data_IF_768586392595
#
_entry.id   IF_768586392595
#
_cell.length_a   1.000
_cell.length_b   1.000
_cell.length_c   1.000
_cell.angle_alpha   90.00
_cell.angle_beta   90.00
_cell.angle_gamma   90.00
#
_symmetry.space_group_name_H-M   'P 1'
#
loop_
_entity.id
_entity.type
_entity.pdbx_description
1 polymer ?
#
# COMPACT_ATOMS: atom_id res chain seq x y z
N UNK A 1 -13.28 5.37 -24.43
CA UNK A 1 -13.93 3.87 -23.59
C UNK A 1 -13.20 3.35 -22.50
N UNK A 2 -12.01 2.87 -22.90
CA UNK A 2 -11.04 1.71 -21.56
C UNK A 2 -11.19 2.50 -20.55
N UNK A 3 -10.70 4.01 -20.41
CA UNK A 3 -10.58 4.58 -19.28
C UNK A 3 -12.02 4.86 -18.02
N UNK A 4 -13.14 5.24 -18.77
CA UNK A 4 -14.57 4.95 -18.02
C UNK A 4 -14.75 3.38 -17.67
N UNK A 5 -14.63 2.65 -17.90
CA UNK A 5 -14.72 1.09 -17.42
C UNK A 5 -14.11 0.84 -15.94
N UNK A 6 -12.38 1.54 -16.42
CA UNK A 6 -11.72 0.95 -15.23
C UNK A 6 -11.82 2.25 -14.33
N UNK A 7 -12.67 3.04 -14.04
CA UNK A 7 -12.88 4.26 -13.43
C UNK A 7 -14.30 3.66 -12.64
N UNK A 8 -15.28 3.41 -13.32
CA UNK A 8 -16.57 2.27 -12.42
C UNK A 8 -16.51 1.10 -12.11
N UNK A 9 -15.61 0.44 -12.67
CA UNK A 9 -15.41 -0.85 -12.25
C UNK A 9 -14.38 -1.68 -11.52
N UNK A 10 -13.02 -0.69 -11.50
CA UNK A 10 -11.63 -0.68 -10.48
C UNK A 10 -12.34 -1.01 -9.33
N UNK A 11 -10.55 -1.37 -8.81
CA UNK A 11 -10.41 -1.36 -7.06
C UNK A 11 -10.44 0.00 -6.51
N UNK A 12 -10.71 0.85 -7.09
CA UNK A 12 -9.99 2.32 -6.46
C UNK A 12 -10.72 3.16 -5.53
N UNK A 13 -10.26 3.61 -4.71
CA UNK A 13 -11.01 4.63 -3.80
C UNK A 13 -12.21 5.04 -4.30
N UNK A 14 -12.90 5.76 -5.07
CA UNK A 14 -13.71 6.05 -5.97
C UNK A 14 -14.62 5.06 -6.64
N UNK A 15 -14.52 4.05 -7.06
CA UNK A 15 -15.65 2.43 -7.02
C UNK A 15 -16.09 1.95 -5.94
N UNK A 16 -15.20 2.29 -4.67
CA UNK A 16 -15.58 1.66 -3.25
C UNK A 16 -16.39 2.61 -3.06
N UNK A 17 -16.31 3.94 -2.56
CA UNK A 17 -17.18 4.95 -2.71
C UNK A 17 -18.94 5.35 -3.06
N UNK A 18 -18.68 5.09 -4.55
CA UNK A 18 -19.13 5.03 -5.66
C UNK A 18 -20.68 3.78 -4.85
N UNK A 19 -19.69 2.59 -4.94
CA UNK A 19 -20.89 1.50 -4.68
C UNK A 19 -21.60 1.53 -3.12
N UNK A 20 -20.76 2.31 -2.15
CA UNK A 20 -21.54 2.95 -0.88
C UNK A 20 -22.59 4.11 -0.98
N UNK A 21 -23.01 3.91 -2.19
CA UNK A 21 -23.76 5.16 -2.42
C UNK A 21 -23.64 6.48 -2.47
N UNK A 22 -21.67 6.90 -2.65
CA UNK A 22 -21.30 8.39 -2.71
C UNK A 22 -21.74 8.72 -4.24
N UNK A 23 -21.95 10.05 -4.19
CA UNK A 23 -22.27 11.01 -5.45
C UNK A 23 -20.74 11.16 -6.10
N UNK A 24 -20.90 11.36 -7.60
CA UNK A 24 -19.53 11.62 -8.28
C UNK A 24 -18.70 12.62 -7.24
N UNK A 25 -18.75 13.71 -6.72
CA UNK A 25 -18.04 14.50 -6.35
C UNK A 25 -17.68 14.41 -4.80
N UNK A 26 -18.58 13.06 -4.49
CA UNK A 26 -17.89 12.83 -3.00
C UNK A 26 -16.50 11.57 -3.20
N UNK A 27 -17.18 10.81 -4.21
CA UNK A 27 -15.87 9.38 -4.68
C UNK A 27 -14.75 10.21 -5.37
N UNK A 28 -14.82 11.52 -6.16
CA UNK A 28 -13.53 12.39 -6.33
C UNK A 28 -12.92 12.69 -5.02
N UNK A 29 -13.70 13.33 -4.18
CA UNK A 29 -12.86 13.91 -3.05
C UNK A 29 -12.42 12.43 -2.43
N UNK A 30 -12.78 11.58 -2.33
CA UNK A 30 -12.32 10.42 -1.18
C UNK A 30 -11.37 9.65 -1.95
N UNK A 31 -11.04 9.73 -3.39
CA UNK A 31 -9.96 9.55 -4.18
C UNK A 31 -8.73 10.39 -3.70
N UNK A 32 -9.22 12.02 -4.03
CA UNK A 32 -7.98 13.21 -3.31
C UNK A 32 -7.49 12.57 -1.84
N UNK A 33 -8.55 12.20 -1.17
CA UNK A 33 -7.95 11.94 0.07
C UNK A 33 -7.33 10.92 0.22
N UNK A 34 -7.53 9.81 0.39
CA UNK A 34 -6.74 8.31 -0.40
C UNK A 34 -5.61 8.69 -0.91
N UNK A 35 -5.23 9.35 -2.00
CA UNK A 35 -3.65 9.85 -2.59
C UNK A 35 -2.89 11.10 -1.90
N UNK A 36 -3.62 11.71 -1.23
CA UNK A 36 -3.19 12.75 -0.16
C UNK A 36 -2.05 11.79 1.00
N UNK A 37 -3.01 10.80 1.54
CA UNK A 37 -2.50 9.98 2.78
C UNK A 37 -2.00 9.27 2.01
N UNK A 38 -1.36 8.50 1.08
CA UNK A 38 -0.53 7.78 0.35
C UNK A 38 0.50 8.64 0.26
N UNK A 39 0.38 9.84 -0.61
CA UNK A 39 1.70 10.96 -0.76
C UNK A 39 2.32 11.19 1.26
N UNK A 40 1.38 11.12 1.84
CA UNK A 40 1.96 11.92 3.07
C UNK A 40 2.62 10.76 4.29
N UNK A 41 2.07 9.33 3.87
CA UNK A 41 2.67 7.97 4.48
C UNK A 41 4.06 7.86 3.97
N UNK A 42 4.45 7.63 2.81
CA UNK A 42 5.60 8.11 1.87
C UNK A 42 6.62 8.96 2.21
N UNK A 43 5.85 10.28 2.37
CA UNK A 43 6.79 11.70 3.05
C UNK A 43 7.10 11.26 4.72
N UNK A 44 6.51 10.87 5.10
CA UNK A 44 6.85 10.55 7.02
C UNK A 44 8.10 9.70 7.00
N UNK A 45 7.67 8.14 5.73
CA UNK A 45 8.42 7.20 5.66
C UNK A 45 10.13 7.60 5.82
N UNK A 46 9.77 8.56 5.03
CA UNK A 46 11.27 9.02 4.34
C UNK A 46 11.70 9.79 5.14
N UNK A 47 11.50 10.98 6.25
CA UNK A 47 11.40 11.83 6.85
C UNK A 47 12.13 11.18 8.06
N UNK A 48 11.88 9.87 8.36
CA UNK A 48 12.24 9.35 9.97
C UNK A 48 13.01 8.35 9.69
N UNK A 49 14.21 8.01 10.98
CA UNK A 49 14.74 7.05 10.41
C UNK A 49 13.93 5.50 10.63
N UNK A 50 13.94 4.86 9.45
CA UNK A 50 12.96 3.83 9.23
C UNK A 50 13.68 2.53 8.34
N UNK A 51 13.86 1.53 8.76
CA UNK A 51 13.98 0.28 7.65
C UNK A 51 14.04 0.32 6.52
N UNK A 52 14.70 0.48 5.31
CA UNK A 52 14.87 0.12 3.86
C UNK A 52 13.53 -0.59 3.32
N UNK A 53 13.46 -1.71 3.97
CA UNK A 53 12.51 -2.94 3.67
C UNK A 53 10.57 -2.87 3.57
N UNK A 54 10.71 -1.26 4.73
CA UNK A 54 9.55 -1.17 5.41
C UNK A 54 8.70 0.37 4.59
N UNK A 55 10.65 1.42 4.40
CA UNK A 55 10.11 2.52 3.22
C UNK A 55 9.54 2.17 2.11
N UNK A 56 10.42 0.68 1.69
CA UNK A 56 10.03 0.32 0.15
C UNK A 56 8.60 -0.37 -0.02
N UNK A 57 8.20 -0.85 1.29
CA UNK A 57 6.70 -1.76 1.25
C UNK A 57 5.53 -0.69 1.52
N UNK A 58 6.23 0.55 2.49
CA UNK A 58 5.10 1.91 2.56
C UNK A 58 4.80 2.49 1.01
N UNK A 59 6.04 2.71 0.51
CA UNK A 59 5.84 2.84 -1.19
C UNK A 59 4.84 2.11 -2.17
N UNK A 60 4.78 0.88 -1.96
CA UNK A 60 4.17 -0.08 -3.00
C UNK A 60 3.37 0.22 -3.05
N UNK A 61 2.39 -0.08 -1.40
CA UNK A 61 1.44 -0.20 -1.12
C UNK A 61 0.45 1.22 -0.95
N UNK A 62 1.23 2.23 -1.16
CA UNK A 62 1.04 3.53 -1.09
C UNK A 62 0.41 3.70 -2.71
N UNK A 63 1.38 3.43 -3.99
CA UNK A 63 1.20 3.52 -5.11
C UNK A 63 -0.14 2.89 -5.44
N UNK A 64 -0.09 1.61 -4.78
CA UNK A 64 -1.15 1.09 -5.27
C UNK A 64 -2.90 1.84 -5.01
N UNK A 65 -2.70 2.49 -3.71
CA UNK A 65 -3.68 3.23 -3.12
C UNK A 65 -3.73 4.48 -3.67
N UNK A 66 -2.72 5.08 -4.20
CA UNK A 66 -2.91 6.26 -4.71
C UNK A 66 -3.76 6.46 -6.22
N UNK A 67 -3.84 4.91 -6.64
CA UNK A 67 -3.85 4.93 -8.17
C UNK A 67 -5.11 4.96 -8.51
N UNK A 68 -5.68 5.77 -9.39
CA UNK A 68 -6.68 5.70 -9.89
C UNK A 68 -7.39 4.96 -11.46
N UNK A 69 -6.52 3.92 -11.35
CA UNK A 69 -6.87 3.18 -12.35
C UNK A 69 -5.91 1.69 -11.27
N UNK A 70 -6.41 1.26 -10.38
CA UNK A 70 -6.12 -0.15 -9.92
C UNK A 70 -6.88 -1.07 -10.77
N UNK A 71 -6.28 -1.90 -11.26
CA UNK A 71 -6.41 -3.30 -12.18
C UNK A 71 -5.49 -4.56 -10.91
N UNK A 72 -6.34 -5.95 -11.76
CA UNK A 72 -5.75 -7.45 -11.25
C UNK A 72 -4.60 -7.16 -11.09
N UNK A 73 -3.37 -6.89 -11.85
CA UNK A 73 -2.33 -6.99 -11.70
C UNK A 73 -1.07 -6.14 -11.26
N UNK A 74 -1.82 -5.09 -10.57
CA UNK A 74 -1.24 -3.89 -9.42
C UNK A 74 -1.03 -5.00 -8.28
N UNK A 75 -2.17 -5.44 -8.02
CA UNK A 75 -2.04 -6.25 -7.05
C UNK A 75 -0.78 -7.09 -6.35
N UNK A 76 0.27 -7.19 -7.77
CA UNK A 76 1.39 -8.03 -7.36
C UNK A 76 2.33 -6.85 -6.74
N UNK A 77 2.08 -5.34 -6.94
CA UNK A 77 2.85 -4.72 -5.80
C UNK A 77 2.48 -4.57 -4.38
N UNK A 78 1.08 -5.11 -4.08
CA UNK A 78 0.90 -5.44 -2.70
C UNK A 78 1.47 -6.52 -2.37
N UNK A 79 1.61 -7.94 -2.80
CA UNK A 79 2.00 -8.71 -2.54
C UNK A 79 3.44 -8.57 -2.38
N UNK A 80 4.19 -7.83 -3.27
CA UNK A 80 5.89 -7.46 -2.95
C UNK A 80 5.70 -6.82 -1.84
N UNK A 81 5.19 -5.96 -1.66
CA UNK A 81 5.18 -4.89 -0.54
C UNK A 81 4.87 -5.87 1.00
N UNK A 82 3.83 -6.67 0.92
CA UNK A 82 4.00 -7.74 2.08
C UNK A 82 4.82 -8.39 2.11
N UNK A 83 5.82 -8.91 1.21
CA UNK A 83 6.49 -9.88 1.10
C UNK A 83 7.94 -9.21 2.35
N UNK A 84 8.30 -7.80 1.94
CA UNK A 84 9.29 -6.83 2.18
C UNK A 84 8.96 -6.72 4.02
N UNK A 85 7.61 -6.46 4.27
CA UNK A 85 7.20 -6.14 5.59
C UNK A 85 7.42 -7.83 6.67
N UNK A 86 7.10 -8.99 5.57
CA UNK A 86 7.23 -10.08 6.11
C UNK A 86 8.62 -10.57 7.02
N UNK A 87 9.39 -10.49 5.75
CA UNK A 87 11.36 -10.32 5.93
C UNK A 87 11.56 -9.91 6.52
N UNK A 88 11.26 -8.42 6.70
CA UNK A 88 11.71 -7.63 7.75
C UNK A 88 11.20 -8.18 9.55
N UNK A 89 9.71 -8.54 9.66
CA UNK A 89 9.34 -9.35 10.66
C UNK A 89 10.02 -10.58 11.10
N UNK A 90 10.37 -11.30 10.43
CA UNK A 90 11.25 -12.46 10.44
C UNK A 90 12.50 -12.24 10.92
N UNK A 91 12.89 -11.54 10.80
CA UNK A 91 14.28 -10.71 11.24
C UNK A 91 14.65 -10.42 12.77
N UNK A 92 12.81 -9.58 13.23
CA UNK A 92 12.94 -8.27 14.05
C UNK A 92 12.07 -9.01 15.21
N UNK A 93 11.55 -10.00 15.27
CA UNK A 93 10.18 -10.63 16.18
C UNK A 93 9.24 -10.66 15.18
N UNK A 94 8.38 -11.40 14.73
CA UNK A 94 7.28 -11.21 14.16
C UNK A 94 6.12 -11.69 15.31
N UNK A 95 5.31 -10.46 14.92
CA UNK A 95 3.86 -10.62 15.58
C UNK A 95 3.08 -11.34 15.10
N UNK A 96 2.05 -12.47 15.86
CA UNK A 96 1.46 -12.98 14.95
C UNK A 96 -0.08 -12.06 14.11
N UNK A 97 -0.24 -11.52 14.87
CA UNK A 97 -1.22 -10.43 13.85
C UNK A 97 -0.46 -9.73 12.62
N UNK A 98 0.30 -9.25 12.57
CA UNK A 98 0.99 -8.43 11.74
C UNK A 98 1.54 -9.69 10.42
N UNK A 99 1.84 -10.85 10.62
CA UNK A 99 2.19 -11.88 10.11
C UNK A 99 1.11 -12.11 9.21
N UNK A 100 0.22 -12.05 10.17
CA UNK A 100 -1.38 -12.46 9.44
C UNK A 100 -2.52 -11.49 8.33
N UNK A 101 -2.27 -10.10 8.59
CA UNK A 101 -1.86 -9.24 7.85
C UNK A 101 -1.13 -9.37 6.52
N UNK A 102 -0.11 -9.60 6.50
CA UNK A 102 0.44 -9.95 5.70
C UNK A 102 0.20 -10.57 4.69
N UNK A 103 -0.02 -12.04 5.25
CA UNK A 103 -0.12 -13.12 4.66
C UNK A 103 -1.69 -12.98 3.83
N UNK A 104 -2.63 -12.31 4.26
CA UNK A 104 -3.90 -11.59 3.59
C UNK A 104 -3.32 -10.91 2.63
N UNK A 105 -2.88 -10.17 2.69
CA UNK A 105 -1.99 -8.63 1.73
C UNK A 105 -1.73 -9.43 0.34
N UNK A 106 -0.81 -10.40 0.87
CA UNK A 106 -0.09 -10.80 0.13
C UNK A 106 -0.55 -12.08 -1.06
N UNK A 107 -1.88 -12.48 -0.47
CA UNK A 107 -2.83 -13.37 -0.80
C UNK A 107 -3.90 -12.59 -1.84
N UNK A 108 -3.67 -11.18 -1.60
CA UNK A 108 -5.18 -10.25 -2.15
C UNK A 108 -4.87 -10.49 -3.75
N UNK A 109 -3.64 -10.59 -5.01
CA UNK A 109 -3.95 -10.96 -6.12
C UNK A 109 -4.50 -12.53 -6.64
N UNK A 110 -4.61 -12.98 -6.00
CA UNK A 110 -5.17 -14.68 -6.08
C UNK A 110 -6.76 -14.48 -5.98
N UNK A 111 -6.73 -13.63 -5.49
CA UNK A 111 -8.40 -13.42 -4.76
C UNK A 111 -9.76 -12.16 -6.15
N UNK A 112 -8.58 -11.89 -7.21
CA UNK A 112 -8.91 -10.95 -7.84
C UNK A 112 -9.34 -10.96 -9.42
N UNK A 113 -10.95 -11.28 -9.44
CA UNK A 113 -11.13 -9.41 -10.02
C UNK A 113 -12.62 -9.11 -8.50
N UNK A 114 -12.75 -7.73 -8.60
CA UNK A 114 -13.52 -7.60 -7.20
C UNK A 114 -14.74 -7.40 -8.19
N UNK A 115 -15.01 -8.22 -9.14
CA UNK A 115 -16.63 -8.87 -9.74
C UNK A 115 -17.18 -10.08 -9.35
N UNK A 116 -16.03 -10.75 -8.77
CA UNK A 116 -16.45 -12.22 -7.28
C UNK A 116 -16.53 -12.31 -6.56
N UNK A 117 -15.89 -11.24 -5.71
CA UNK A 117 -15.03 -10.53 -4.64
C UNK A 117 -15.68 -9.69 -3.90
N UNK A 118 -16.56 -9.55 -2.86
CA UNK A 118 -16.62 -8.09 -1.99
C UNK A 118 -15.32 -7.93 -0.88
N UNK A 119 -14.62 -9.04 -1.36
CA UNK A 119 -13.43 -8.75 -1.04
C UNK A 119 -12.64 -7.35 -1.49
N UNK A 120 -13.26 -6.92 -2.40
CA UNK A 120 -12.51 -5.83 -3.29
C UNK A 120 -12.68 -4.62 -2.67
N UNK A 121 -14.21 -4.67 -1.60
CA UNK A 121 -14.19 -3.31 -0.92
C UNK A 121 -13.45 -2.84 0.28
N UNK A 122 -12.74 -4.15 0.66
CA UNK A 122 -12.05 -4.20 1.82
C UNK A 122 -10.35 -3.85 1.68
N UNK A 123 -10.23 -4.09 0.60
CA UNK A 123 -8.39 -3.93 -0.15
C UNK A 123 -8.15 -2.58 0.12
N UNK A 124 -9.07 -1.14 -0.16
CA UNK A 124 -8.11 -0.19 0.39
C UNK A 124 -8.02 0.24 1.62
N UNK A 125 -8.91 -0.61 2.57
CA UNK A 125 -8.80 -0.47 4.33
C UNK A 125 -7.69 -1.59 5.03
N UNK A 126 -7.83 -2.15 3.88
CA UNK A 126 -6.66 -3.58 3.93
C UNK A 126 -5.02 -2.85 3.76
N UNK A 127 -5.03 -1.81 2.67
CA UNK A 127 -3.94 -1.07 2.30
C UNK A 127 -3.52 0.22 3.50
N UNK A 128 -4.69 0.82 4.62
CA UNK A 128 -4.56 2.13 5.06
C UNK A 128 -4.41 1.26 6.26
N UNK A 129 -4.76 -0.09 6.60
CA UNK A 129 -4.51 -0.50 8.08
C UNK A 129 -2.80 -1.34 7.88
N UNK A 130 -2.47 -1.46 6.85
CA UNK A 130 -1.00 -2.18 6.56
C UNK A 130 -0.22 -0.68 6.66
N UNK A 131 -0.24 0.17 6.05
CA UNK A 131 0.36 1.11 5.98
C UNK A 131 0.60 1.62 7.32
N UNK A 132 -0.20 1.80 8.14
CA UNK A 132 -0.64 2.25 9.51
C UNK A 132 0.61 1.73 10.19
N UNK A 133 -0.38 0.29 10.90
CA UNK A 133 0.58 -0.84 11.30
C UNK A 133 2.25 -0.82 10.85
N UNK A 134 2.73 -0.42 9.09
CA UNK A 134 3.75 0.21 9.03
C UNK A 134 4.04 1.17 9.69
N UNK A 135 3.84 2.13 9.58
CA UNK A 135 4.19 3.58 10.42
C UNK A 135 4.53 3.44 11.69
N UNK A 136 3.36 2.69 12.53
CA UNK A 136 3.88 2.39 14.05
C UNK A 136 4.56 1.41 14.29
N UNK A 137 5.36 1.03 13.48
CA UNK A 137 6.84 0.55 13.81
C UNK A 137 7.79 1.34 14.17
N UNK A 138 8.31 1.58 15.55
CA UNK A 138 9.77 1.94 16.24
C UNK A 138 10.48 1.71 14.81
N UNK A 139 11.45 3.27 15.45
CA UNK A 139 12.45 3.63 14.35
C UNK A 139 13.57 2.69 14.68
N UNK A 140 13.79 1.45 13.52
CA UNK A 140 15.02 0.74 13.55
C UNK A 140 16.24 1.58 13.91
N UNK A 141 17.50 1.06 14.53
CA UNK A 141 18.11 1.97 15.14
C UNK A 141 19.29 2.18 13.99
N UNK A 142 19.17 1.18 12.70
CA UNK A 142 20.16 1.77 11.51
C UNK A 142 20.11 2.29 11.45
N UNK A 143 21.07 3.20 10.60
CA UNK A 143 21.44 4.36 9.65
C UNK A 143 20.68 4.34 8.59
N UNK A 144 19.76 5.56 8.47
CA UNK A 144 19.35 5.96 6.95
C UNK A 144 20.54 5.30 5.68
N UNK A 145 19.96 4.59 5.02
CA UNK A 145 21.16 4.28 3.61
C UNK A 145 21.61 5.65 3.47
N UNK A 146 22.93 5.73 4.35
CA UNK A 146 23.99 6.93 3.76
C UNK A 146 24.17 6.48 2.46
N UNK A 147 23.96 7.22 1.75
CA UNK A 147 24.44 7.23 -0.02
C UNK A 147 25.98 6.70 0.09
N UNK A 148 25.92 6.18 -0.47
CA UNK A 148 27.76 5.91 -0.68
C UNK A 148 28.58 6.55 -1.22
N UNK A 149 29.11 7.60 -0.79
CA UNK A 149 30.37 7.86 -0.86
C UNK A 149 31.18 7.00 -1.65
N UNK A 150 31.38 6.43 -2.76
CA UNK A 150 32.27 6.25 -3.64
C UNK A 150 33.96 6.75 -3.15
N UNK A 151 34.31 6.71 -2.48
CA UNK A 151 35.26 6.89 -2.16
C UNK A 151 36.60 6.20 -2.86
N UNK A 152 36.19 6.91 -4.58
CA UNK A 152 37.36 6.15 -5.52
C UNK A 152 38.54 7.05 -5.06
N UNK A 153 39.29 6.41 -4.08
CA UNK A 153 41.11 6.50 -4.47
C UNK A 153 41.28 5.20 -4.96
N UNK A 154 42.14 5.62 -6.31
CA UNK A 154 43.22 5.07 -7.27
C UNK A 154 44.09 6.44 -7.35
#
# INVERSE_FOLDING_TARGET
QWQINSRDKGMNLFACARRLGAGVPLADAVQLAGAALAGWAVWRSFRKPFASELRIAVLLAATVFAAPHVMNYDGVLLSAAATFFLSHNLRHKAHRGETALAAVLWLCPLFNPPSVFFAGITTPILIALFATRILEHHPSPYPALSGGTASATA
#
